data_IF_301647623867
#
_entry.id   IF_301647623867
#
_cell.length_a   1.000
_cell.length_b   1.000
_cell.length_c   1.000
_cell.angle_alpha   90.00
_cell.angle_beta   90.00
_cell.angle_gamma   90.00
#
_symmetry.space_group_name_H-M   'P 1'
#
loop_
_entity.id
_entity.type
_entity.pdbx_description
1 polymer ?
#
# COMPACT_ATOMS: atom_id res chain seq x y z
N UNK A 1 -10.87 -7.83 6.94
CA UNK A 1 -9.82 -7.19 5.43
C UNK A 1 -8.42 -7.46 5.42
N UNK A 2 -7.89 -8.31 4.67
CA UNK A 2 -5.91 -8.32 4.60
C UNK A 2 -5.57 -7.53 3.71
N UNK A 3 -4.89 -6.30 4.61
CA UNK A 3 -4.17 -5.08 3.92
C UNK A 3 -2.79 -5.06 4.15
N UNK A 4 -2.38 -5.00 3.07
CA UNK A 4 -0.61 -4.59 3.16
C UNK A 4 0.04 -4.14 2.85
N UNK A 5 0.38 -2.82 2.76
CA UNK A 5 1.27 -1.68 2.62
C UNK A 5 3.14 -1.64 2.10
N UNK A 6 3.02 -1.96 1.32
CA UNK A 6 4.50 -1.82 0.96
C UNK A 6 5.23 -0.86 0.49
N UNK A 7 6.31 -0.25 1.42
CA UNK A 7 7.30 0.89 2.12
C UNK A 7 8.23 0.98 1.10
N UNK A 8 9.02 1.94 0.78
CA UNK A 8 10.72 2.55 1.12
C UNK A 8 10.40 2.95 2.47
N UNK A 9 11.72 2.71 3.08
CA UNK A 9 11.85 3.78 4.23
C UNK A 9 12.26 5.51 4.15
N UNK A 10 12.72 5.96 3.07
CA UNK A 10 12.42 7.32 2.47
C UNK A 10 11.92 7.99 1.47
N UNK A 11 10.62 7.10 1.44
CA UNK A 11 9.42 7.41 0.14
C UNK A 11 8.21 8.17 1.29
N UNK A 12 8.45 9.51 0.74
CA UNK A 12 7.12 10.58 1.21
C UNK A 12 5.94 10.53 0.92
N UNK A 13 5.66 9.49 -0.44
CA UNK A 13 4.41 9.06 -0.82
C UNK A 13 4.08 7.97 0.29
N UNK A 14 4.92 7.27 0.53
CA UNK A 14 4.46 5.90 1.60
C UNK A 14 4.18 6.28 2.78
N UNK A 15 4.79 7.61 3.34
CA UNK A 15 4.55 8.13 5.08
C UNK A 15 3.23 8.74 4.64
N UNK A 16 2.95 9.26 3.87
CA UNK A 16 1.32 9.65 2.71
C UNK A 16 0.25 9.02 3.61
N UNK A 17 0.87 7.89 2.54
CA UNK A 17 -0.43 6.43 2.53
C UNK A 17 -0.64 6.04 3.84
N UNK A 18 0.55 5.94 4.92
CA UNK A 18 0.27 5.52 5.80
C UNK A 18 -0.38 6.71 6.75
N UNK A 19 -0.05 7.96 6.52
CA UNK A 19 -0.98 8.85 7.56
C UNK A 19 -2.51 8.73 7.08
N UNK A 20 -2.61 8.41 6.24
CA UNK A 20 -4.28 8.27 5.31
C UNK A 20 -4.49 7.09 6.13
N UNK A 21 -4.24 5.70 6.12
CA UNK A 21 -4.97 4.70 6.70
C UNK A 21 -5.23 4.82 8.21
N UNK A 22 -3.39 5.48 8.76
CA UNK A 22 -3.75 5.66 10.41
C UNK A 22 -4.71 6.41 11.07
N UNK A 23 -5.25 7.60 10.08
CA UNK A 23 -6.00 8.47 10.30
C UNK A 23 -7.73 8.21 10.06
N UNK A 24 -7.73 6.83 9.78
CA UNK A 24 -8.94 6.15 9.65
C UNK A 24 -9.16 5.05 10.08
N UNK A 25 -7.88 4.64 11.17
CA UNK A 25 -7.84 3.76 11.92
C UNK A 25 -8.31 2.27 11.18
N UNK A 26 -7.18 2.22 10.35
CA UNK A 26 -7.39 1.29 9.35
C UNK A 26 -6.19 0.68 9.97
N UNK A 27 -6.47 -0.89 9.88
CA UNK A 27 -5.37 -1.34 10.44
C UNK A 27 -4.70 -2.27 9.06
N UNK A 28 -3.20 -2.43 9.24
CA UNK A 28 -2.82 -3.05 7.78
C UNK A 28 -0.92 -3.26 8.63
N UNK A 29 -0.66 -4.74 7.49
CA UNK A 29 0.68 -5.14 7.48
C UNK A 29 1.60 -4.02 7.00
N UNK A 30 2.66 -3.30 7.57
CA UNK A 30 3.75 -2.47 6.83
C UNK A 30 4.77 -3.66 6.46
N UNK A 31 4.91 -3.58 4.84
CA UNK A 31 6.27 -4.14 4.79
C UNK A 31 7.70 -3.36 4.16
N UNK A 32 8.78 -3.47 4.67
CA UNK A 32 9.59 -2.08 4.23
C UNK A 32 10.70 -3.16 3.15
N UNK A 33 10.45 -3.09 1.51
CA UNK A 33 10.83 -3.84 0.34
C UNK A 33 12.67 -3.37 0.56
N UNK A 34 12.93 -2.53 1.29
CA UNK A 34 14.20 -2.27 0.88
C UNK A 34 15.15 -3.34 1.73
N UNK A 35 14.77 -3.46 2.98
CA UNK A 35 15.46 -4.38 4.26
C UNK A 35 14.90 -6.13 3.82
N UNK A 36 13.63 -6.07 3.14
CA UNK A 36 13.01 -7.20 3.35
C UNK A 36 13.21 -7.68 1.90
N UNK A 37 14.06 -8.69 0.96
CA UNK A 37 14.22 -9.08 -0.32
C UNK A 37 12.45 -9.73 -0.70
N UNK A 38 12.32 -10.35 0.48
CA UNK A 38 11.09 -11.06 -0.10
C UNK A 38 9.95 -10.22 -0.21
N UNK A 39 9.76 -9.36 0.47
CA UNK A 39 8.59 -8.30 0.75
C UNK A 39 8.79 -7.77 -0.90
N UNK A 40 10.02 -7.33 -1.66
CA UNK A 40 10.28 -6.36 -2.84
C UNK A 40 9.97 -7.60 -4.05
N UNK A 41 9.94 -9.06 -3.80
CA UNK A 41 9.84 -9.83 -4.86
C UNK A 41 8.16 -9.67 -5.17
N UNK A 42 7.66 -9.98 -3.75
CA UNK A 42 6.10 -9.59 -3.92
C UNK A 42 5.73 -8.81 -4.28
N UNK A 43 5.96 -7.89 -4.28
CA UNK A 43 5.66 -6.41 -4.05
C UNK A 43 5.65 -6.19 -5.71
N UNK A 44 6.40 -6.46 -6.41
CA UNK A 44 7.18 -6.57 -7.90
C UNK A 44 6.24 -7.89 -8.67
N UNK A 45 5.72 -8.61 -8.04
CA UNK A 45 5.15 -9.61 -8.64
C UNK A 45 3.68 -9.01 -8.29
N UNK A 46 3.07 -8.69 -7.62
CA UNK A 46 1.87 -7.92 -7.40
C UNK A 46 1.34 -6.88 -8.28
N UNK A 47 2.10 -6.32 -8.46
CA UNK A 47 2.30 -4.59 -9.46
C UNK A 47 3.01 -5.02 -10.58
N UNK A 48 3.41 -5.37 -10.71
CA UNK A 48 4.20 -5.65 -12.09
C UNK A 48 5.81 -4.64 -12.14
N UNK A 49 5.57 -3.81 -10.94
CA UNK A 49 7.16 -2.73 -10.74
C UNK A 49 7.32 -2.59 -9.69
N UNK A 50 8.98 -1.54 -9.58
CA UNK A 50 9.46 -1.80 -8.57
C UNK A 50 9.12 -0.50 -8.05
N UNK A 51 8.32 0.12 -7.86
CA UNK A 51 8.12 1.48 -7.02
C UNK A 51 6.99 1.75 -6.09
N UNK A 52 7.16 2.13 -5.08
CA UNK A 52 6.41 2.03 -3.99
C UNK A 52 5.59 3.72 -3.69
N UNK A 53 4.70 4.05 -3.00
CA UNK A 53 3.89 2.46 -2.29
C UNK A 53 3.16 1.60 -3.02
N UNK A 54 2.73 0.61 -3.00
CA UNK A 54 1.99 -0.37 -2.91
C UNK A 54 0.58 -0.71 -2.15
N UNK A 55 -0.39 -0.81 -2.34
CA UNK A 55 -1.34 -1.29 -1.41
C UNK A 55 -1.52 -2.27 -1.99
N UNK A 56 -2.20 -3.18 -1.25
CA UNK A 56 -2.79 -4.64 -1.57
C UNK A 56 -4.16 -4.87 -0.44
N UNK A 57 -5.17 -5.06 -0.67
CA UNK A 57 -6.52 -5.17 0.07
C UNK A 57 -7.25 -6.11 -0.61
N UNK A 58 -7.34 -7.30 -0.02
CA UNK A 58 -7.45 -8.61 -0.08
C UNK A 58 -7.19 -9.34 -1.65
N UNK A 59 -6.43 -8.68 -2.30
CA UNK A 59 -5.45 -9.07 -3.78
C UNK A 59 -6.20 -8.05 -4.55
N UNK A 60 -6.64 -6.82 -4.20
CA UNK A 60 -6.65 -5.58 -5.27
C UNK A 60 -5.66 -4.43 -4.92
N UNK A 61 -4.85 -4.46 -6.04
CA UNK A 61 -3.52 -3.94 -5.84
C UNK A 61 -3.73 -2.04 -6.28
N UNK A 62 -3.28 -1.64 -6.05
CA UNK A 62 -2.86 -0.14 -6.44
C UNK A 62 -1.24 0.25 -6.20
N UNK A 63 -0.63 0.63 -7.24
CA UNK A 63 0.46 0.64 -6.99
C UNK A 63 1.01 2.21 -7.96
N UNK A 64 2.27 2.83 -6.94
CA UNK A 64 2.81 3.85 -7.21
C UNK A 64 1.76 5.33 -7.23
N UNK A 65 1.12 5.42 -5.92
CA UNK A 65 0.25 6.31 -6.03
C UNK A 65 0.20 7.14 -4.81
N UNK A 66 -0.36 7.85 -4.88
CA UNK A 66 -0.50 9.01 -3.91
C UNK A 66 -1.87 8.89 -2.91
N UNK A 67 -1.85 9.80 -1.35
CA UNK A 67 -2.99 9.74 -0.98
C UNK A 67 -3.81 10.50 -1.13
N UNK A 68 -4.22 11.05 -2.52
CA UNK A 68 -5.21 11.54 -2.87
C UNK A 68 -6.07 9.98 -4.06
N UNK A 69 -5.33 9.55 -4.28
CA UNK A 69 -5.86 7.61 -4.98
C UNK A 69 -6.54 7.14 -3.91
N UNK A 70 -6.23 7.28 -2.49
CA UNK A 70 -6.77 6.08 -1.60
C UNK A 70 -8.32 6.13 -1.78
N UNK A 71 -8.86 7.59 -1.05
CA UNK A 71 -10.38 7.77 -1.29
C UNK A 71 -11.09 6.86 -2.41
N UNK A 72 -10.53 7.12 -3.78
CA UNK A 72 -11.38 6.63 -4.95
C UNK A 72 -11.18 4.99 -4.63
N UNK A 73 -9.42 4.28 -4.73
CA UNK A 73 -9.44 2.98 -4.41
C UNK A 73 -10.09 2.63 -3.20
N UNK A 74 -10.66 2.82 -2.52
CA UNK A 74 -11.22 2.82 -1.24
C UNK A 74 -13.03 2.54 -1.85
N UNK A 75 -13.36 2.88 -2.75
CA UNK A 75 -14.49 3.26 -3.08
C UNK A 75 -15.24 1.84 -3.13
N UNK A 76 -14.48 0.94 -3.97
CA UNK A 76 -14.39 -0.74 -4.70
C UNK A 76 -14.89 -1.20 -3.46
N UNK A 77 -14.34 -0.92 -2.09
CA UNK A 77 -14.88 -1.68 -0.55
C UNK A 77 -16.02 -1.33 0.23
N UNK A 78 -16.27 -0.25 -0.46
CA UNK A 78 -17.36 0.00 0.34
C UNK A 78 -19.11 -1.04 0.63
N UNK A 79 -19.72 -1.14 1.46
CA UNK A 79 -20.88 -1.34 1.37
C UNK A 79 -21.88 -0.65 0.88
N UNK A 80 -22.70 -1.78 0.52
CA UNK A 80 -23.84 -1.23 -0.19
C UNK A 80 -24.82 -1.35 0.24
#
# INVERSE_FOLDING_TARGET
MNIRLFIKPHCGWCHKAQHWLDDRSIQYETLDVISDSKAMTEMVKLSGQTLAPVIDVDGKILADFGPEDLPKFWEQFKEK
#
